data_IF_431019415591
#
_entry.id   IF_431019415591
#
_cell.length_a   1.000
_cell.length_b   1.000
_cell.length_c   1.000
_cell.angle_alpha   90.00
_cell.angle_beta   90.00
_cell.angle_gamma   90.00
#
_symmetry.space_group_name_H-M   'P 1'
#
loop_
_entity.id
_entity.type
_entity.pdbx_description
1 polymer ?
#
# COMPACT_ATOMS: atom_id res chain seq x y z
N UNK A 1 21.95 27.00 3.02
CA UNK A 1 20.90 26.45 4.40
C UNK A 1 19.96 26.06 4.15
N UNK A 2 18.70 27.25 3.39
CA UNK A 2 17.08 26.80 3.32
C UNK A 2 17.07 26.18 1.82
N UNK A 3 18.00 26.06 0.89
CA UNK A 3 18.06 25.54 -0.33
C UNK A 3 18.77 24.12 -0.17
N UNK A 4 19.61 23.96 1.20
CA UNK A 4 20.32 22.64 1.17
C UNK A 4 19.21 21.79 1.53
N UNK A 5 18.13 22.56 2.49
CA UNK A 5 16.42 21.70 3.54
C UNK A 5 16.02 21.18 2.49
N UNK A 6 15.54 22.22 1.19
CA UNK A 6 14.36 21.93 0.41
C UNK A 6 15.08 20.58 -0.17
N UNK A 7 16.71 20.43 -0.97
CA UNK A 7 17.12 19.51 -1.95
C UNK A 7 17.16 18.19 -0.98
N UNK A 8 17.20 18.08 0.15
CA UNK A 8 17.20 17.24 0.92
C UNK A 8 15.90 16.42 0.84
N UNK A 9 14.72 17.18 0.56
CA UNK A 9 13.08 16.55 0.53
C UNK A 9 12.97 16.09 -0.62
N UNK A 10 13.34 16.77 -1.40
CA UNK A 10 12.70 15.73 -2.83
C UNK A 10 13.22 14.59 -3.02
N UNK A 11 12.13 13.80 -2.93
CA UNK A 11 12.15 12.54 -3.22
C UNK A 11 11.60 12.13 -4.61
N UNK A 12 12.58 11.34 -5.01
CA UNK A 12 11.96 11.10 -7.05
C UNK A 12 11.41 9.79 -6.48
N UNK A 13 9.73 9.99 -6.73
CA UNK A 13 9.02 9.23 -6.28
C UNK A 13 8.97 7.52 -7.10
N UNK A 14 9.36 7.50 -8.42
CA UNK A 14 9.97 6.60 -8.65
C UNK A 14 11.48 5.76 -8.63
N UNK A 15 12.08 5.96 -8.24
CA UNK A 15 13.04 5.52 -7.30
C UNK A 15 12.72 4.84 -6.22
N UNK A 16 12.18 5.40 -5.65
CA UNK A 16 11.79 5.06 -4.39
C UNK A 16 10.93 4.10 -4.53
N UNK A 17 9.67 4.19 -5.17
CA UNK A 17 8.99 3.16 -5.49
C UNK A 17 9.59 1.93 -6.04
N UNK A 18 10.81 1.71 -6.43
CA UNK A 18 11.51 0.56 -7.32
C UNK A 18 11.74 -0.14 -6.59
N UNK A 19 12.61 0.39 -4.93
CA UNK A 19 13.11 0.18 -3.79
C UNK A 19 12.05 -0.70 -2.95
N UNK A 20 10.97 0.12 -2.90
CA UNK A 20 10.59 -0.64 -1.73
C UNK A 20 9.67 -1.90 -2.38
N UNK A 21 9.40 -2.12 -3.70
CA UNK A 21 8.91 -3.41 -4.74
C UNK A 21 9.73 -4.76 -4.42
N UNK A 22 11.27 -3.91 -3.99
CA UNK A 22 12.03 -4.79 -4.41
C UNK A 22 12.13 -5.19 -3.03
N UNK A 23 12.17 -4.34 -1.78
CA UNK A 23 11.92 -4.66 -0.48
C UNK A 23 10.84 -5.86 -0.29
N UNK A 24 9.75 -5.20 -0.72
CA UNK A 24 8.57 -6.01 -0.37
C UNK A 24 8.83 -7.56 -0.74
N UNK A 25 9.24 -7.66 -2.03
CA UNK A 25 9.51 -9.39 -2.51
C UNK A 25 10.86 -9.92 -1.72
N UNK A 26 11.64 -9.03 -1.52
CA UNK A 26 13.00 -9.54 -0.89
C UNK A 26 12.31 -10.52 0.26
N UNK A 27 11.74 -9.25 1.54
CA UNK A 27 10.73 -9.99 2.44
C UNK A 27 9.81 -11.14 2.44
N UNK A 28 8.96 -11.26 1.67
CA UNK A 28 8.24 -11.97 1.38
C UNK A 28 8.89 -13.20 0.73
N UNK A 29 9.99 -13.33 0.12
CA UNK A 29 10.68 -14.25 0.01
C UNK A 29 11.46 -15.15 1.07
N UNK A 30 11.92 -14.31 1.53
CA UNK A 30 12.44 -14.80 3.17
C UNK A 30 12.08 -15.47 3.88
N UNK A 31 10.86 -14.74 4.30
CA UNK A 31 9.76 -15.71 5.21
C UNK A 31 9.16 -16.31 5.04
N UNK A 32 9.27 -16.96 3.15
CA UNK A 32 8.75 -18.06 3.00
C UNK A 32 6.69 -18.01 2.48
N UNK A 33 6.79 -17.25 2.32
CA UNK A 33 4.99 -16.62 2.35
C UNK A 33 5.04 -16.55 1.17
N UNK A 34 3.31 -16.92 0.45
CA UNK A 34 3.23 -16.66 -0.64
C UNK A 34 2.04 -15.59 -0.96
N UNK A 35 1.73 -14.42 -0.01
CA UNK A 35 1.19 -13.21 -0.11
C UNK A 35 1.31 -12.17 1.11
N UNK A 36 0.51 -11.14 0.89
CA UNK A 36 0.38 -10.56 1.78
C UNK A 36 -1.23 -10.03 2.20
N UNK A 37 -1.24 -9.72 3.31
CA UNK A 37 -2.75 -8.89 4.44
C UNK A 37 -2.82 -7.72 4.39
N UNK A 38 -3.36 -6.73 4.28
CA UNK A 38 -3.59 -5.51 4.42
C UNK A 38 -4.54 -5.02 4.99
N UNK A 39 -4.97 -3.75 6.02
CA UNK A 39 -5.65 -3.16 6.76
C UNK A 39 -6.15 -2.11 5.47
N UNK A 40 -7.43 -1.77 5.13
CA UNK A 40 -7.98 -0.82 4.35
C UNK A 40 -8.41 0.11 4.80
N UNK A 41 -7.89 1.71 5.24
CA UNK A 41 -8.66 2.64 6.33
C UNK A 41 -9.53 3.71 5.14
N UNK A 42 -9.03 3.86 3.80
CA UNK A 42 -9.38 4.37 2.67
C UNK A 42 -8.82 5.91 2.57
N UNK A 43 -8.00 5.85 3.72
CA UNK A 43 -6.23 6.85 3.70
C UNK A 43 -5.72 6.67 2.73
N UNK A 44 -4.48 7.99 2.47
CA UNK A 44 -3.50 7.61 1.59
C UNK A 44 -2.38 6.41 1.69
N UNK A 45 -1.96 6.33 3.23
CA UNK A 45 -1.15 5.55 3.33
C UNK A 45 -1.43 3.96 3.78
N UNK A 46 -2.29 3.38 3.54
CA UNK A 46 -2.87 2.33 3.28
C UNK A 46 -2.91 1.80 2.11
N UNK A 47 -3.76 2.85 1.31
CA UNK A 47 -3.98 2.89 -0.26
C UNK A 47 -2.58 2.83 -1.21
N UNK A 48 -1.76 3.65 -0.63
CA UNK A 48 -0.46 3.50 -1.41
C UNK A 48 0.70 1.88 -1.11
N UNK A 49 0.29 1.76 0.16
CA UNK A 49 0.63 0.21 0.35
C UNK A 49 0.20 -0.57 0.08
N UNK A 50 -1.00 -1.08 0.04
CA UNK A 50 -2.11 -1.82 -1.18
C UNK A 50 -1.53 -1.97 -2.70
N UNK A 51 -1.38 -0.36 -3.07
CA UNK A 51 -1.06 -0.65 -4.45
C UNK A 51 0.56 -0.80 -4.97
N UNK A 52 1.67 -0.80 -4.15
CA UNK A 52 2.89 -1.45 -3.85
C UNK A 52 3.22 -2.71 -3.58
N UNK A 53 2.46 -3.11 -2.66
CA UNK A 53 2.19 -4.98 -2.37
C UNK A 53 1.29 -6.02 -3.78
N UNK A 54 0.75 -4.62 -4.25
CA UNK A 54 -0.15 -5.48 -5.68
C UNK A 54 0.97 -5.32 -6.80
N UNK A 55 1.80 -4.12 -6.94
CA UNK A 55 2.56 -3.87 -8.03
C UNK A 55 3.76 -5.08 -7.92
N UNK A 56 4.02 -5.25 -6.72
CA UNK A 56 5.30 -6.37 -5.42
C UNK A 56 5.06 -7.79 -6.37
N UNK A 57 3.30 -7.86 -5.77
CA UNK A 57 3.52 -9.46 -5.64
C UNK A 57 2.45 -9.86 -6.62
N UNK A 58 1.55 -9.42 -7.02
CA UNK A 58 0.07 -9.90 -8.28
C UNK A 58 -1.08 -9.23 -7.18
N UNK A 59 -2.34 -9.09 -7.58
CA UNK A 59 -3.56 -8.89 -7.29
C UNK A 59 -4.04 -10.27 -6.82
N UNK A 60 -3.96 -11.02 -7.09
CA UNK A 60 -3.83 -12.39 -6.38
C UNK A 60 -3.31 -13.31 -5.39
N UNK A 61 -1.93 -12.33 -4.79
CA UNK A 61 -1.44 -12.10 -3.83
C UNK A 61 -2.12 -11.55 -2.49
N UNK A 62 -2.52 -10.78 -3.07
CA UNK A 62 -2.82 -9.76 -1.67
C UNK A 62 -4.49 -9.78 -1.40
N UNK A 63 -4.40 -9.87 -0.01
CA UNK A 63 -5.79 -9.71 0.38
C UNK A 63 -6.00 -8.32 1.46
N UNK A 64 -7.21 -7.72 0.59
CA UNK A 64 -7.22 -6.13 1.55
C UNK A 64 -8.35 -6.39 2.53
N UNK A 65 -8.25 -5.82 3.75
CA UNK A 65 -9.31 -5.75 5.04
C UNK A 65 -9.65 -4.57 5.36
N UNK A 66 -10.99 -3.78 5.03
CA UNK A 66 -11.84 -3.01 5.34
C UNK A 66 -12.10 -3.23 7.03
N UNK A 67 -11.41 -2.97 7.79
CA UNK A 67 -11.77 -2.81 9.72
C UNK A 67 -12.59 -0.95 9.88
N UNK A 68 -14.12 -1.39 9.27
CA UNK A 68 -14.68 -0.51 10.04
C UNK A 68 -14.63 -0.28 11.76
N UNK A 69 -14.79 1.12 12.28
CA UNK A 69 -15.03 1.16 13.46
C UNK A 69 -16.35 2.17 13.79
N UNK A 70 -17.21 2.29 14.82
CA UNK A 70 -18.72 3.19 14.99
C UNK A 70 -18.47 4.15 14.38
N UNK A 71 -17.40 5.37 14.44
CA UNK A 71 -17.00 6.06 14.04
C UNK A 71 -16.16 6.51 12.70
N UNK A 72 -15.95 5.83 12.09
CA UNK A 72 -15.35 5.78 10.73
C UNK A 72 -16.27 6.89 10.04
N UNK A 73 -16.03 7.65 9.16
CA UNK A 73 -16.82 8.81 8.26
C UNK A 73 -17.01 7.72 6.91
N UNK A 74 -18.07 7.62 6.46
CA UNK A 74 -18.60 7.08 5.47
C UNK A 74 -18.27 7.12 4.37
N UNK A 75 -17.09 8.45 3.95
CA UNK A 75 -16.13 8.84 2.83
C UNK A 75 -15.28 7.73 3.09
N UNK A 76 -14.81 7.39 4.01
CA UNK A 76 -13.28 6.73 3.97
C UNK A 76 -13.45 5.20 3.54
N UNK A 77 -14.85 4.73 4.08
CA UNK A 77 -15.87 3.12 3.88
C UNK A 77 -15.46 3.06 2.27
N UNK A 78 -16.33 4.04 1.59
CA UNK A 78 -16.17 4.11 0.13
C UNK A 78 -14.89 4.17 -0.55
N UNK A 79 -13.87 5.05 0.04
CA UNK A 79 -12.17 4.72 -0.45
C UNK A 79 -12.11 3.57 -0.62
N UNK A 80 -11.77 2.99 0.84
CA UNK A 80 -11.14 1.70 1.07
C UNK A 80 -12.10 0.87 0.65
N UNK A 81 -13.30 0.85 -0.13
CA UNK A 81 -13.90 -0.07 -1.28
C UNK A 81 -13.32 -0.08 -2.73
N UNK A 82 -13.36 1.30 -2.57
CA UNK A 82 -12.91 1.44 -4.47
C UNK A 82 -11.27 0.81 -4.08
N UNK A 83 -10.33 1.03 -3.57
CA UNK A 83 -9.03 0.47 -3.58
C UNK A 83 -9.29 -1.11 -3.94
N UNK A 84 -9.88 -1.40 -2.37
CA UNK A 84 -10.19 -3.06 -2.59
C UNK A 84 -9.98 -3.87 -4.17
N UNK A 85 -11.13 -3.24 -4.34
CA UNK A 85 -12.11 -3.60 -5.76
C UNK A 85 -10.46 -3.52 -6.78
N UNK A 86 -10.23 -2.21 -6.78
CA UNK A 86 -8.86 -2.11 -8.02
C UNK A 86 -8.26 -2.93 -7.61
N UNK A 87 -7.87 -3.31 -6.54
CA UNK A 87 -6.04 -4.08 -6.23
C UNK A 87 -6.66 -4.93 -5.46
N UNK A 88 -7.22 -5.62 -4.76
CA UNK A 88 -7.17 -6.81 -4.05
C UNK A 88 -7.81 -7.88 -4.50
N UNK A 89 -7.35 -9.01 -4.47
CA UNK A 89 -8.48 -10.03 -4.57
C UNK A 89 -9.48 -10.14 -3.48
N UNK A 90 -10.85 -10.57 -3.92
CA UNK A 90 -12.11 -10.48 -3.35
C UNK A 90 -11.78 -11.93 -2.21
N UNK A 91 -12.04 -11.90 -1.01
CA UNK A 91 -12.02 -12.92 -0.10
C UNK A 91 -13.47 -14.56 -0.99
#
# INVERSE_FOLDING_TARGET
>A
MENDLKNLLKINAQTEKKKIIQFIKKNIKQLNKNGAVIGLSGGLDSSTCAYLLTEALGKNKVLGLILPERDSAKINMEHARMVAKILASKP
#
